data_IF_574687992236
#
_entry.id   IF_574687992236
#
_cell.length_a   1.000
_cell.length_b   1.000
_cell.length_c   1.000
_cell.angle_alpha   90.00
_cell.angle_beta   90.00
_cell.angle_gamma   90.00
#
_symmetry.space_group_name_H-M   'P 1'
#
loop_
_entity.id
_entity.type
_entity.pdbx_description
1 polymer ?
#
# COMPACT_ATOMS: atom_id res chain seq x y z
N UNK A 1 -14.49 6.36 -10.23
CA UNK A 1 -14.09 6.36 -8.75
C UNK A 1 -14.94 7.76 -8.40
N UNK A 2 -15.90 7.97 -7.42
CA UNK A 2 -16.92 8.79 -7.24
C UNK A 2 -16.36 9.02 -5.90
N UNK A 3 -16.70 10.37 -5.49
CA UNK A 3 -16.60 10.80 -4.29
C UNK A 3 -17.08 10.41 -3.11
N UNK A 4 -18.59 9.92 -3.74
CA UNK A 4 -19.44 8.84 -3.05
C UNK A 4 -18.41 7.86 -1.67
N UNK A 5 -17.94 7.06 -2.64
CA UNK A 5 -16.76 5.90 -2.57
C UNK A 5 -15.61 6.52 -1.47
N UNK A 6 -14.77 7.60 -1.79
CA UNK A 6 -14.24 8.11 -0.81
C UNK A 6 -14.92 8.72 0.45
N UNK A 7 -15.52 9.48 0.54
CA UNK A 7 -16.55 9.35 1.62
C UNK A 7 -17.24 8.07 2.35
N UNK A 8 -17.50 7.10 1.65
CA UNK A 8 -17.64 6.25 2.47
C UNK A 8 -16.46 5.39 3.38
N UNK A 9 -15.58 5.34 2.20
CA UNK A 9 -13.71 5.02 3.12
C UNK A 9 -13.53 5.88 4.30
N UNK A 10 -13.81 7.00 3.79
CA UNK A 10 -13.69 7.57 5.14
C UNK A 10 -14.05 7.06 6.42
N UNK A 11 -15.57 7.27 6.38
CA UNK A 11 -16.57 6.88 7.61
C UNK A 11 -16.11 5.40 7.83
N UNK A 12 -15.65 4.72 7.28
CA UNK A 12 -14.88 3.50 7.49
C UNK A 12 -13.81 3.29 8.67
N UNK A 13 -12.89 3.96 8.12
CA UNK A 13 -11.50 4.98 8.84
C UNK A 13 -11.81 5.74 9.58
N UNK A 14 -13.25 6.06 10.11
CA UNK A 14 -12.65 7.24 11.13
C UNK A 14 -12.80 6.36 12.50
N UNK A 15 -12.47 5.10 12.87
CA UNK A 15 -11.66 4.68 13.92
C UNK A 15 -10.25 5.48 14.08
N UNK A 16 -10.12 5.44 13.04
CA UNK A 16 -8.62 6.02 12.94
C UNK A 16 -8.27 7.20 13.33
N UNK A 17 -9.08 8.31 13.59
CA UNK A 17 -9.25 9.34 13.36
C UNK A 17 -10.10 10.47 12.54
N UNK A 18 -9.58 11.90 12.49
CA UNK A 18 -10.75 12.49 11.75
C UNK A 18 -9.75 12.32 9.68
N UNK A 19 -10.53 11.90 9.01
CA UNK A 19 -10.07 11.15 7.90
C UNK A 19 -10.36 12.13 6.90
N UNK A 20 -9.56 12.40 6.14
CA UNK A 20 -9.17 13.27 4.76
C UNK A 20 -9.63 13.04 3.67
N UNK A 21 -10.52 13.05 2.75
CA UNK A 21 -9.87 12.43 1.09
C UNK A 21 -9.73 13.17 0.36
N UNK A 22 -9.06 13.15 -0.22
CA UNK A 22 -8.25 14.29 -0.91
C UNK A 22 -7.69 13.39 -2.69
N UNK A 23 -7.98 13.72 -3.66
CA UNK A 23 -7.59 13.43 -5.12
C UNK A 23 -6.43 13.03 -5.21
N UNK A 24 -5.66 12.26 -5.34
CA UNK A 24 -4.30 11.81 -5.77
C UNK A 24 -4.08 9.94 -6.41
N UNK A 25 -3.56 10.52 -7.83
CA UNK A 25 -3.04 9.64 -8.69
C UNK A 25 -4.16 8.89 -9.43
N UNK A 26 -5.23 9.62 -10.20
CA UNK A 26 -5.97 8.81 -10.72
C UNK A 26 -7.41 8.45 -9.71
N UNK A 27 -6.85 8.16 -8.44
CA UNK A 27 -8.01 7.73 -7.38
C UNK A 27 -8.56 9.15 -6.58
N UNK A 28 -8.49 8.36 -5.22
CA UNK A 28 -8.54 9.29 -3.84
C UNK A 28 -7.32 8.85 -2.56
N UNK A 29 -6.73 9.52 -2.17
CA UNK A 29 -5.70 9.52 -0.80
C UNK A 29 -6.37 9.60 0.45
N UNK A 30 -6.69 9.26 1.51
CA UNK A 30 -7.25 8.89 2.39
C UNK A 30 -6.12 9.62 3.65
N UNK A 31 -6.07 10.77 4.16
CA UNK A 31 -5.30 11.20 5.23
C UNK A 31 -5.92 11.31 6.42
N UNK A 32 -4.98 10.86 7.79
CA UNK A 32 -5.36 11.48 8.97
C UNK A 32 -4.23 12.36 9.63
N UNK A 33 -4.57 13.17 10.37
CA UNK A 33 -3.72 14.47 10.78
C UNK A 33 -2.58 14.88 9.86
N UNK A 34 -3.21 14.99 8.53
CA UNK A 34 -1.90 14.79 7.43
C UNK A 34 -1.14 13.84 7.32
N UNK A 35 -1.45 12.39 7.51
CA UNK A 35 -0.85 11.14 6.78
C UNK A 35 -1.40 10.70 6.39
N UNK A 36 -1.25 10.34 5.24
CA UNK A 36 -1.43 9.55 4.59
C UNK A 36 -2.01 7.76 4.69
N UNK A 37 -3.13 7.53 5.43
CA UNK A 37 -3.44 6.02 5.75
C UNK A 37 -3.96 5.33 4.68
N UNK A 38 -4.74 5.50 3.98
CA UNK A 38 -5.09 4.96 2.90
C UNK A 38 -5.28 5.47 1.33
N UNK A 39 -5.22 4.76 0.40
CA UNK A 39 -5.29 5.18 -0.95
C UNK A 39 -6.39 3.97 -1.43
N UNK A 40 -7.27 4.98 -2.51
CA UNK A 40 -8.47 4.03 -2.96
C UNK A 40 -7.89 4.24 -4.48
N UNK A 41 -7.54 3.09 -5.05
CA UNK A 41 -7.29 3.08 -6.65
C UNK A 41 -7.63 1.27 -7.25
N UNK A 42 -8.12 1.92 -8.75
CA UNK A 42 -8.53 0.87 -9.77
C UNK A 42 -7.23 0.69 -10.10
N UNK A 43 -7.59 -0.61 -10.20
CA UNK A 43 -6.06 -1.95 -10.34
C UNK A 43 -6.37 -2.89 -11.47
N UNK A 44 -7.76 -2.27 -12.31
CA UNK A 44 -8.31 -3.46 -13.52
C UNK A 44 -9.23 -4.03 -12.87
N UNK A 45 -9.33 -4.21 -11.50
CA UNK A 45 -10.35 -4.93 -10.57
C UNK A 45 -11.58 -4.37 -9.89
N UNK A 46 -11.34 -3.26 -10.12
CA UNK A 46 -12.70 -2.22 -9.94
C UNK A 46 -12.17 -1.28 -8.66
N UNK A 47 -13.46 -0.25 -8.27
CA UNK A 47 -12.83 0.44 -7.05
C UNK A 47 -12.30 -0.11 -5.65
N UNK A 48 -11.29 -0.04 -5.66
CA UNK A 48 -10.81 -0.69 -4.18
C UNK A 48 -9.65 0.20 -3.30
N UNK A 49 -10.29 -0.28 -1.60
CA UNK A 49 -9.21 0.40 -0.56
C UNK A 49 -8.29 -0.32 -0.48
N UNK A 50 -7.25 0.53 0.22
CA UNK A 50 -5.51 0.00 -0.08
C UNK A 50 -5.19 0.60 1.16
N UNK A 51 -4.99 -0.01 2.76
CA UNK A 51 -4.53 0.27 3.81
C UNK A 51 -3.34 0.19 3.79
N UNK A 52 -2.23 1.06 4.32
CA UNK A 52 -1.23 1.55 4.42
C UNK A 52 -0.35 0.46 5.33
N UNK A 53 0.44 -0.56 5.22
CA UNK A 53 1.31 -1.40 5.98
C UNK A 53 2.39 -0.70 6.47
N UNK A 54 3.18 -1.78 7.14
CA UNK A 54 4.49 -1.63 8.19
C UNK A 54 5.20 -3.11 8.03
N UNK A 55 6.44 -3.24 8.31
CA UNK A 55 6.73 -4.71 8.21
C UNK A 55 6.61 -5.51 9.15
N UNK A 56 6.15 -5.26 10.81
CA UNK A 56 4.73 -6.18 11.36
C UNK A 56 3.81 -6.24 11.29
N UNK A 57 2.66 -5.47 10.47
CA UNK A 57 1.39 -5.22 10.29
C UNK A 57 0.95 -6.01 9.07
N UNK A 58 2.45 -5.74 7.83
CA UNK A 58 2.05 -6.85 6.36
C UNK A 58 1.77 -8.24 6.66
N UNK A 59 2.44 -9.08 7.63
CA UNK A 59 1.91 -10.78 7.93
C UNK A 59 0.49 -10.33 8.41
N UNK A 60 -0.14 -9.83 8.79
CA UNK A 60 -1.39 -9.75 9.00
C UNK A 60 -2.57 -9.57 7.88
N UNK A 61 -1.92 -8.81 7.72
CA UNK A 61 -2.37 -8.36 5.74
C UNK A 61 -2.26 -9.99 5.30
N UNK A 62 -1.38 -10.53 4.65
CA UNK A 62 -0.53 -11.63 4.17
C UNK A 62 -1.85 -12.70 4.82
N UNK A 63 -2.11 -13.25 6.12
CA UNK A 63 -2.80 -13.80 6.71
C UNK A 63 -4.21 -14.07 6.56
N UNK A 64 -4.75 -12.41 6.30
CA UNK A 64 -6.20 -12.70 5.95
C UNK A 64 -6.34 -12.62 4.36
N UNK A 65 -5.39 -13.11 3.44
CA UNK A 65 -5.41 -13.02 2.27
C UNK A 65 -5.44 -11.72 1.24
N UNK A 66 -4.83 -10.65 1.93
CA UNK A 66 -4.98 -9.44 1.51
C UNK A 66 -3.73 -9.49 0.37
N UNK A 67 -4.36 -8.79 -0.59
CA UNK A 67 -3.13 -8.20 -2.05
C UNK A 67 -2.09 -7.36 -1.78
N UNK A 68 -1.18 -7.18 -1.71
CA UNK A 68 -0.17 -6.12 -2.21
C UNK A 68 -0.27 -5.21 -3.46
N UNK A 69 -0.34 -3.99 -2.85
CA UNK A 69 -0.21 -3.18 -4.44
C UNK A 69 0.86 -3.04 -4.80
N UNK A 70 0.67 -4.29 -6.21
CA UNK A 70 1.42 -3.39 -6.72
C UNK A 70 1.06 -3.40 -8.31
N UNK A 71 2.15 -2.28 -8.44
CA UNK A 71 1.72 -1.05 -9.79
C UNK A 71 3.02 -1.20 -10.91
N UNK A 72 2.50 -1.24 -12.17
CA UNK A 72 3.13 -0.93 -13.71
C UNK A 72 3.75 -0.03 -13.56
N UNK A 73 5.01 0.55 -13.70
CA UNK A 73 5.32 2.13 -13.85
C UNK A 73 6.67 2.09 -14.88
N UNK A 74 6.36 3.02 -15.65
CA UNK A 74 7.48 2.78 -16.76
C UNK A 74 8.40 1.28 -17.34
N UNK A 75 7.71 0.07 -17.70
CA UNK A 75 7.78 -0.93 -17.78
C UNK A 75 8.49 -2.04 -16.71
N UNK A 76 8.44 -1.39 -15.03
CA UNK A 76 8.95 -1.79 -14.34
C UNK A 76 7.85 -2.05 -13.04
N UNK A 77 7.24 -3.11 -12.51
CA UNK A 77 6.38 -3.85 -11.57
C UNK A 77 7.23 -2.85 -10.33
N UNK A 78 6.62 -2.21 -10.01
CA UNK A 78 6.49 -1.38 -8.23
C UNK A 78 5.78 -1.46 -7.49
N UNK A 79 6.22 -2.26 -6.16
CA UNK A 79 5.20 -2.79 -5.07
C UNK A 79 5.25 -0.92 -3.88
N UNK A 80 4.32 -1.17 -3.77
CA UNK A 80 3.97 -0.32 -2.38
C UNK A 80 3.48 -1.22 -1.06
N UNK A 81 3.68 -0.85 0.00
CA UNK A 81 3.21 -1.20 1.55
C UNK A 81 1.94 -0.82 1.48
N UNK A 82 1.45 -1.24 0.60
CA UNK A 82 -0.30 -0.88 0.99
C UNK A 82 -0.70 -2.30 0.33
N UNK A 83 -2.24 -2.65 1.27
CA UNK A 83 -2.81 -3.51 1.43
C UNK A 83 -4.39 -3.69 0.86
N UNK A 84 -4.95 -4.56 0.18
CA UNK A 84 -6.21 -4.52 -0.42
C UNK A 84 -7.15 -4.41 1.06
N UNK A 85 -8.23 -3.94 1.39
CA UNK A 85 -9.08 -4.07 2.28
C UNK A 85 -10.09 -5.33 2.34
N UNK A 86 -9.94 -6.27 3.32
CA UNK A 86 -10.01 -7.14 3.51
C UNK A 86 -12.49 -7.38 2.98
N UNK A 87 -12.78 -7.92 2.33
CA UNK A 87 -14.32 -7.52 1.93
C UNK A 87 -15.10 -7.45 2.99
N UNK A 88 -15.02 -8.79 4.01
CA UNK A 88 -15.82 -8.53 5.29
C UNK A 88 -15.61 -6.77 6.04
N UNK A 89 -14.19 -6.18 6.67
CA UNK A 89 -13.47 -5.52 6.26
C UNK A 89 -14.66 -3.92 5.89
N UNK A 90 -14.78 -3.72 4.64
CA UNK A 90 -15.80 -2.88 3.57
C UNK A 90 -17.19 -2.91 4.42
N UNK A 91 -17.58 -4.32 4.98
CA UNK A 91 -19.54 -4.15 5.37
C UNK A 91 -19.65 -3.42 6.21
N UNK A 92 -18.47 -2.88 7.37
CA UNK A 92 -18.84 -2.67 8.45
C UNK A 92 -17.56 -1.64 9.00
N UNK A 93 -17.63 -0.53 9.85
CA UNK A 93 -16.79 0.53 10.51
C UNK A 93 -16.15 -0.87 11.19
N UNK A 94 -17.00 -1.65 12.59
CA UNK A 94 -16.34 -2.22 13.49
C UNK A 94 -15.36 -3.47 12.56
N UNK A 95 -15.83 -4.00 11.81
CA UNK A 95 -14.91 -4.92 11.25
C UNK A 95 -13.21 -3.95 10.20
N UNK A 96 -13.78 -3.08 9.98
CA UNK A 96 -12.50 -2.27 9.44
C UNK A 96 -11.91 -1.67 10.55
N UNK A 97 -12.32 -1.51 11.96
CA UNK A 97 -11.72 -0.50 13.22
C UNK A 97 -10.11 -1.48 13.06
N UNK A 98 -9.73 -2.49 13.13
CA UNK A 98 -8.56 -3.23 13.57
C UNK A 98 -7.67 -3.20 12.30
N UNK A 99 -8.16 -3.20 10.94
CA UNK A 99 -7.17 -2.30 9.90
C UNK A 99 -7.06 -1.15 10.34
N UNK A 100 -8.18 -0.16 10.34
CA UNK A 100 -7.27 1.35 10.47
C UNK A 100 -6.54 1.39 11.25
N UNK A 101 -6.52 0.90 12.58
CA UNK A 101 -5.52 1.33 13.63
C UNK A 101 -3.78 0.97 12.51
N UNK A 102 -3.97 -0.29 12.46
CA UNK A 102 -3.06 -1.06 11.77
C UNK A 102 -2.25 0.17 11.14
N UNK A 103 -3.19 0.59 9.56
CA UNK A 103 -2.89 1.29 9.01
C UNK A 103 -2.52 3.37 9.60
N UNK A 104 -3.13 3.50 10.58
CA UNK A 104 -2.91 5.03 10.93
C UNK A 104 -1.22 4.22 11.88
N UNK A 105 -1.42 3.45 12.58
CA UNK A 105 0.14 3.04 13.67
C UNK A 105 1.56 2.91 12.29
N UNK A 106 1.21 2.31 11.17
CA UNK A 106 2.38 2.14 9.86
C UNK A 106 2.54 3.37 9.59
N UNK A 107 1.60 4.85 9.29
CA UNK A 107 1.59 6.11 8.84
C UNK A 107 2.33 6.81 9.86
N UNK A 108 1.67 6.52 11.45
CA UNK A 108 2.88 6.90 12.47
C UNK A 108 4.16 6.43 12.34
N UNK A 109 4.38 5.64 12.39
CA UNK A 109 5.84 5.18 12.05
C UNK A 109 6.54 5.46 11.07
N UNK A 110 5.91 5.30 9.75
CA UNK A 110 6.67 6.69 9.39
C UNK A 110 7.12 8.17 8.83
N UNK A 111 6.35 8.81 9.81
CA UNK A 111 6.25 10.21 10.40
C UNK A 111 7.30 10.23 11.31
N UNK A 112 7.63 9.77 12.27
CA UNK A 112 8.79 9.40 13.09
C UNK A 112 10.05 9.25 12.17
N UNK A 113 10.97 10.15 12.15
CA UNK A 113 12.06 9.65 10.96
C UNK A 113 12.71 9.27 11.46
N UNK A 114 12.61 8.06 11.32
CA UNK A 114 13.32 6.79 11.03
C UNK A 114 14.53 6.67 11.06
N UNK A 115 15.60 6.82 11.95
CA UNK A 115 16.59 7.03 11.51
C UNK A 115 16.79 5.88 10.20
N UNK A 116 17.87 5.64 9.09
CA UNK A 116 17.63 5.08 7.89
C UNK A 116 18.09 3.64 8.43
N UNK A 117 16.73 3.09 8.32
CA UNK A 117 16.09 1.78 8.07
C UNK A 117 17.14 0.91 6.86
N UNK A 118 18.24 0.34 7.44
CA UNK A 118 19.03 -0.23 6.59
C UNK A 118 18.33 -0.51 5.15
N UNK A 119 19.34 0.22 4.16
CA UNK A 119 19.12 -0.56 2.82
C UNK A 119 18.77 -2.29 2.96
N UNK A 120 17.95 -2.90 2.59
CA UNK A 120 17.50 -4.60 2.00
C UNK A 120 18.17 -4.26 0.79
N UNK A 121 19.59 -4.83 0.46
CA UNK A 121 20.30 -4.77 -0.52
C UNK A 121 19.27 -5.15 -1.79
N UNK A 122 18.77 -4.56 -2.80
CA UNK A 122 18.10 -4.47 -4.05
C UNK A 122 19.21 -5.47 -4.58
N UNK A 123 19.29 -6.64 -4.75
CA UNK A 123 19.78 -7.91 -5.47
C UNK A 123 19.99 -7.48 -6.85
N UNK A 124 21.64 -7.38 -7.19
CA UNK A 124 22.27 -6.63 -7.95
C UNK A 124 21.65 -7.50 -9.44
N UNK A 125 20.94 -7.29 -9.89
CA UNK A 125 20.61 -7.99 -11.62
C UNK A 125 21.83 -8.63 -11.90
N UNK A 126 21.94 -9.88 -12.12
CA UNK A 126 22.90 -10.70 -12.90
C UNK A 126 23.58 -10.22 -14.16
N UNK A 127 23.97 -8.74 -14.43
CA UNK A 127 24.88 -8.83 -15.64
C UNK A 127 24.85 -10.15 -16.40
N UNK A 128 23.89 -10.70 -17.20
CA UNK A 128 24.72 -11.80 -18.19
C UNK A 128 25.44 -11.26 -19.08
N UNK A 129 26.81 -11.97 -18.85
CA UNK A 129 27.33 -12.37 -19.27
C UNK A 129 27.53 -13.91 -19.69
N UNK A 130 27.88 -14.00 -21.18
CA UNK A 130 29.12 -14.92 -21.38
C UNK A 130 29.71 -14.67 -22.06
N UNK A 131 31.14 -14.60 -21.48
CA UNK A 131 32.03 -14.69 -22.79
C UNK A 131 32.71 -16.02 -23.03
N UNK A 132 32.71 -16.14 -24.55
CA UNK A 132 33.35 -17.46 -25.12
C UNK A 132 33.06 -17.39 -26.43
N UNK A 133 34.17 -17.25 -27.80
CA UNK A 133 34.07 -18.09 -28.73
C UNK A 133 35.29 -17.54 -29.02
N UNK A 134 36.05 -18.95 -29.11
CA UNK A 134 37.47 -19.21 -29.34
C UNK A 134 38.00 -19.35 -31.22
N UNK A 135 39.28 -19.32 -31.17
CA UNK A 135 39.68 -20.12 -32.74
C UNK A 135 40.35 -18.63 -33.35
N UNK A 136 41.72 -18.08 -33.70
CA UNK A 136 42.56 -19.19 -34.27
C UNK A 136 42.78 -18.60 -35.82
N UNK A 137 43.71 -18.32 -36.56
CA UNK A 137 45.00 -18.56 -37.38
C UNK A 137 45.97 -17.62 -37.72
#
# INVERSE_FOLDING_TARGET
MDKSFADYSCELLQSAGPCVARRMFGGWGISVDGMTIAILANLGGGDTLWLKANADTQTVFEAAGCQRFTYEAAGTTRGLNYYSAPADAMESPALMQPWARLALEAALLARKPARPKAAKPSKPSPKAKPAKQSRGR
#
